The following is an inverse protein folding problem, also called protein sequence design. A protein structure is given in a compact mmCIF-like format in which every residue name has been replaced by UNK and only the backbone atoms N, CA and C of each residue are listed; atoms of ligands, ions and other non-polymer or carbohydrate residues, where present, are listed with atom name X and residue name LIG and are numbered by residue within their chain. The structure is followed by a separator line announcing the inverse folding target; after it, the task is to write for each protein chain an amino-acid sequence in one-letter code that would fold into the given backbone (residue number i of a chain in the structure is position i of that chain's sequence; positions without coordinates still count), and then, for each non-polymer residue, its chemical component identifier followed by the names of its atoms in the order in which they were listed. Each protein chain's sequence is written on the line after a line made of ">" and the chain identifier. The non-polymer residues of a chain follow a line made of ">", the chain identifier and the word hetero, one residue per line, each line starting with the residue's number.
data_IF_096270126110
#
_entry.id   IF_096270126110
#
_cell.length_a   1.000
_cell.length_b   1.000
_cell.length_c   1.000
_cell.angle_alpha   90.00
_cell.angle_beta   90.00
_cell.angle_gamma   90.00
#
_symmetry.space_group_name_H-M   'P 1'
#
loop_
_entity.id
_entity.type
_entity.pdbx_description
1 polymer ?
#
# COMPACT_ATOMS: atom_id res chain seq x y z
N UNK A 1 6.80 -5.19 19.11
CA UNK A 1 6.83 -3.47 19.30
C UNK A 1 7.06 -3.02 17.50
N UNK A 2 8.16 -3.02 17.76
CA UNK A 2 8.94 -2.38 16.36
C UNK A 2 7.82 -2.93 15.43
N UNK A 3 7.72 -4.25 15.68
CA UNK A 3 6.61 -5.02 14.04
C UNK A 3 5.46 -4.64 14.28
N UNK A 4 4.73 -3.86 15.16
CA UNK A 4 3.51 -3.35 15.27
C UNK A 4 3.69 -2.06 14.54
N UNK A 5 4.52 -1.26 15.05
CA UNK A 5 4.27 0.35 14.16
C UNK A 5 4.99 -0.13 12.83
N UNK A 6 5.77 -0.56 12.07
CA UNK A 6 6.02 -0.90 10.71
C UNK A 6 4.75 -1.73 10.31
N UNK A 7 4.24 -2.73 10.86
CA UNK A 7 3.12 -3.68 10.46
C UNK A 7 1.99 -2.77 9.78
N UNK A 8 1.38 -1.35 10.92
CA UNK A 8 0.53 -0.25 11.09
C UNK A 8 0.88 0.51 9.45
N UNK A 9 2.04 0.87 9.60
CA UNK A 9 2.21 1.87 8.58
C UNK A 9 2.38 0.84 6.94
N UNK A 10 2.81 -0.14 7.12
CA UNK A 10 2.63 -0.93 5.80
C UNK A 10 1.37 -1.21 5.44
N UNK A 11 0.32 -1.20 6.49
CA UNK A 11 -0.82 -1.76 6.22
C UNK A 11 -2.05 -0.62 5.11
N UNK A 12 -1.24 0.48 6.26
CA UNK A 12 -1.90 1.77 5.45
C UNK A 12 -1.82 1.88 3.70
N UNK A 13 -0.36 1.91 3.78
CA UNK A 13 0.24 2.05 2.75
C UNK A 13 -0.38 0.89 1.39
N UNK A 14 -0.43 -0.28 1.69
CA UNK A 14 -0.89 -1.16 1.30
C UNK A 14 -2.02 -1.44 0.97
N UNK A 15 -3.04 -0.22 1.05
CA UNK A 15 -4.89 -0.37 1.31
C UNK A 15 -4.38 0.80 0.03
N UNK A 16 -3.92 1.79 -0.11
CA UNK A 16 -3.24 2.82 -0.88
C UNK A 16 -2.82 2.47 -1.98
N UNK A 17 -2.07 1.68 -2.01
CA UNK A 17 -1.58 1.00 -3.02
C UNK A 17 -2.37 0.21 -3.84
N UNK A 18 -3.19 -0.42 -3.11
CA UNK A 18 -4.24 -1.57 -3.93
C UNK A 18 -5.13 -0.45 -4.44
N UNK A 19 -5.80 0.31 -3.99
CA UNK A 19 -6.64 1.24 -4.36
C UNK A 19 -6.04 2.23 -5.67
N UNK A 20 -5.02 2.01 -5.94
CA UNK A 20 -4.43 2.87 -6.62
C UNK A 20 -4.34 2.19 -8.24
N UNK A 21 -3.88 0.75 -7.96
CA UNK A 21 -3.82 -0.03 -8.70
C UNK A 21 -5.17 -0.91 -9.46
N UNK A 22 -6.29 -0.54 -8.69
CA UNK A 22 -7.97 -1.09 -9.37
C UNK A 22 -7.83 0.26 -10.13
N UNK A 23 -8.17 1.52 -9.32
CA UNK A 23 -8.44 2.60 -10.34
C UNK A 23 -7.43 2.76 -11.54
N UNK A 24 -6.63 2.83 -11.43
CA UNK A 24 -5.60 2.36 -12.85
C UNK A 24 -6.50 1.49 -13.33
N UNK A 25 -7.12 0.63 -13.53
CA UNK A 25 -7.85 -0.89 -13.93
C UNK A 25 -9.24 -0.27 -14.15
N UNK A 26 -9.44 0.67 -13.22
CA UNK A 26 -11.16 1.53 -13.84
C UNK A 26 -12.02 0.20 -12.94
N UNK A 27 -11.60 -0.33 -12.15
CA UNK A 27 -11.68 -1.67 -11.10
C UNK A 27 -12.80 -1.53 -10.08
N UNK A 28 -12.59 0.04 -9.46
CA UNK A 28 -12.94 0.73 -8.03
C UNK A 28 -12.26 0.50 -7.13
N UNK A 29 -12.50 0.25 -5.87
CA UNK A 29 -11.42 0.32 -5.30
C UNK A 29 -11.77 -0.87 -4.34
N UNK A 30 -10.20 -1.56 -3.16
CA UNK A 30 -10.66 -2.57 -2.24
C UNK A 30 -11.93 -2.80 -1.68
N UNK A 31 -13.14 -2.40 -1.71
CA UNK A 31 -14.18 -2.04 -0.69
C UNK A 31 -15.08 -2.89 -1.96
N UNK A 32 -14.76 -2.72 -2.98
CA UNK A 32 -15.75 -3.69 -4.09
C UNK A 32 -15.22 -4.63 -4.08
N UNK A 33 -13.93 -4.80 -4.25
CA UNK A 33 -13.41 -6.39 -4.69
C UNK A 33 -13.53 -7.00 -3.17
N UNK A 34 -13.38 -6.69 -2.25
CA UNK A 34 -13.26 -7.09 -0.84
C UNK A 34 -14.33 -6.41 -0.09
N UNK A 35 -15.20 -7.22 -0.14
CA UNK A 35 -16.88 -6.64 0.76
C UNK A 35 -16.80 -6.74 2.05
N UNK A 36 -16.76 -5.68 2.60
CA UNK A 36 -16.29 -6.06 4.32
C UNK A 36 -17.18 -7.27 5.20
N UNK A 37 -18.07 -7.72 4.54
CA UNK A 37 -19.28 -8.75 4.96
C UNK A 37 -18.41 -10.18 4.14
N UNK A 38 -17.18 -10.46 4.03
CA UNK A 38 -16.51 -11.15 3.52
C UNK A 38 -15.65 -11.78 4.48
N UNK A 39 -16.15 -12.59 4.95
CA UNK A 39 -15.36 -13.37 6.25
C UNK A 39 -14.19 -14.00 5.82
N UNK A 40 -13.96 -14.40 4.25
CA UNK A 40 -12.44 -14.43 4.14
C UNK A 40 -11.26 -13.58 4.07
N UNK A 41 -11.82 -12.36 4.03
CA UNK A 41 -10.86 -11.50 3.82
C UNK A 41 -10.66 -10.49 5.12
N UNK A 42 -11.56 -10.54 6.48
CA UNK A 42 -11.51 -10.00 7.20
C UNK A 42 -10.59 -10.59 8.73
N UNK A 43 -9.17 -9.26 8.72
CA UNK A 43 -8.53 -10.54 9.43
C UNK A 43 -7.12 -10.72 8.40
N UNK A 44 -7.80 -10.62 7.17
CA UNK A 44 -6.53 -11.17 6.25
C UNK A 44 -5.27 -9.93 6.25
N UNK A 45 -4.21 -10.35 5.72
CA UNK A 45 -2.72 -9.96 5.56
C UNK A 45 -2.73 -9.19 4.61
N UNK A 46 -2.72 -7.82 4.93
CA UNK A 46 -2.60 -6.75 3.84
C UNK A 46 -1.73 -7.48 2.07
N UNK A 47 -0.91 -8.02 2.69
CA UNK A 47 0.20 -8.50 1.61
C UNK A 47 -0.48 -9.48 0.88
N UNK A 48 -1.11 -10.37 1.26
CA UNK A 48 -2.33 -11.31 0.89
C UNK A 48 -3.23 -10.65 -0.04
N UNK A 49 -3.97 -9.18 0.37
CA UNK A 49 -4.95 -8.72 -0.25
C UNK A 49 -3.89 -8.44 -1.89
N UNK A 50 -2.90 -7.66 -1.32
CA UNK A 50 -2.15 -6.98 -2.57
C UNK A 50 -1.70 -8.31 -3.51
N UNK A 51 -1.56 -9.23 -3.21
CA UNK A 51 -1.22 -10.43 -4.15
C UNK A 51 -2.51 -11.00 -5.23
N UNK A 52 -3.88 -10.79 -4.19
CA UNK A 52 -4.96 -10.96 -4.89
C UNK A 52 -5.65 -9.77 -6.44
N UNK A 53 -4.82 -8.52 -5.48
CA UNK A 53 -5.62 -7.25 -6.36
C UNK A 53 -4.44 -7.89 -7.72
N UNK A 54 -2.94 -7.87 -7.82
CA UNK A 54 -2.21 -8.14 -8.66
C UNK A 54 -2.88 -8.86 -9.67
N UNK A 55 -3.38 -10.31 -9.01
CA UNK A 55 -4.20 -11.01 -9.90
C UNK A 55 -5.05 -10.80 -10.84
N UNK A 56 -5.56 -10.11 -10.20
CA UNK A 56 -7.21 -9.56 -10.81
C UNK A 56 -6.75 -8.44 -11.96
N UNK A 57 -5.90 -7.51 -11.77
CA UNK A 57 -5.46 -6.98 -12.74
C UNK A 57 -4.56 -7.30 -13.93
N UNK A 58 -4.33 -8.82 -13.83
CA UNK A 58 -3.78 -9.56 -14.53
C UNK A 58 -4.43 -10.05 -15.31
N UNK A 59 -5.87 -10.55 -14.93
CA UNK A 59 -7.16 -11.32 -15.61
C UNK A 59 -7.51 -9.97 -16.55
N UNK A 60 -7.30 -9.15 -15.86
CA UNK A 60 -7.76 -8.08 -17.32
C UNK A 60 -6.84 -7.56 -18.23
N UNK A 61 -5.63 -8.40 -18.26
CA UNK A 61 -5.00 -8.20 -19.34
C UNK A 61 -3.77 -6.75 -19.17
N UNK A 62 -3.81 -6.32 -17.51
CA UNK A 62 -2.87 -5.03 -17.33
C UNK A 62 -1.46 -6.19 -16.48
N UNK A 63 0.01 -5.13 -16.20
CA UNK A 63 0.43 -5.31 -15.44
C UNK A 63 1.07 -4.75 -14.91
N UNK A 64 1.53 -4.31 -13.47
CA UNK A 64 2.57 -3.24 -12.83
C UNK A 64 3.42 -2.84 -13.44
N UNK A 65 3.47 -1.67 -13.91
CA UNK A 65 4.72 -0.61 -14.51
C UNK A 65 5.25 -0.25 -13.51
N UNK A 66 5.11 0.66 -12.87
CA UNK A 66 5.53 1.27 -11.98
C UNK A 66 4.77 1.69 -10.48
N UNK A 67 5.30 1.49 -9.43
CA UNK A 67 4.68 2.62 -8.23
C UNK A 67 5.22 3.24 -7.63
N UNK A 68 4.85 4.60 -6.87
CA UNK A 68 5.35 5.38 -5.88
C UNK A 68 4.12 5.46 -4.94
N UNK A 69 4.63 5.35 -3.81
CA UNK A 69 4.29 5.44 -2.37
C UNK A 69 4.46 6.35 -1.23
N UNK A 70 3.48 7.15 -1.06
CA UNK A 70 4.23 7.56 0.28
C UNK A 70 3.62 7.54 1.35
N UNK A 71 4.23 7.42 2.69
CA UNK A 71 3.24 7.02 3.88
C UNK A 71 3.53 8.36 4.70
N UNK A 72 2.78 9.51 4.89
CA UNK A 72 2.53 10.46 5.85
C UNK A 72 2.28 10.37 7.23
N UNK A 73 3.15 10.00 8.03
CA UNK A 73 3.02 10.31 9.45
C UNK A 73 3.25 10.80 10.90
N UNK A 74 3.54 10.99 11.46
CA UNK A 74 4.19 12.05 12.98
C UNK A 74 5.64 11.41 13.03
N UNK A 75 5.89 10.00 12.92
CA UNK A 75 7.27 9.68 13.11
C UNK A 75 8.13 9.71 11.90
N UNK A 76 9.05 10.22 12.31
CA UNK A 76 10.40 10.24 11.48
C UNK A 76 11.07 9.12 11.19
N UNK A 77 10.78 7.55 12.28
CA UNK A 77 11.54 6.46 12.44
C UNK A 77 11.09 4.82 11.61
N UNK A 78 10.45 5.87 10.08
CA UNK A 78 9.68 5.13 9.56
C UNK A 78 11.11 4.30 8.19
N UNK A 79 12.22 5.56 8.28
CA UNK A 79 13.25 5.23 7.37
C UNK A 79 14.17 3.80 7.40
N UNK A 80 14.18 3.31 8.43
CA UNK A 80 14.92 1.42 8.78
C UNK A 80 13.84 0.69 7.88
N UNK A 81 12.49 0.90 7.85
CA UNK A 81 11.49 -0.51 6.97
C UNK A 81 11.12 0.18 5.82
N UNK A 82 11.82 1.58 5.33
CA UNK A 82 11.30 1.52 3.76
C UNK A 82 12.15 0.64 3.09
N UNK A 83 13.32 0.61 2.89
CA UNK A 83 13.61 -0.86 2.05
C UNK A 83 12.77 -2.39 2.08
N UNK A 84 12.65 -2.89 3.53
CA UNK A 84 12.00 -3.93 3.82
C UNK A 84 11.01 -3.44 3.18
N UNK A 85 9.67 -2.21 3.14
CA UNK A 85 8.27 -2.87 2.59
C UNK A 85 8.53 -2.16 1.20
N UNK A 86 8.98 -1.97 0.91
CA UNK A 86 9.57 -1.86 -0.93
C UNK A 86 9.52 -3.09 -1.31
N UNK A 87 10.48 -3.79 -0.44
CA UNK A 87 10.97 -5.39 -1.23
C UNK A 87 9.54 -6.17 -1.49
N UNK A 88 8.35 -6.00 0.11
CA UNK A 88 8.04 -6.74 0.36
C UNK A 88 6.33 -6.27 -0.77
N UNK A 89 6.14 -5.39 -1.31
CA UNK A 89 5.86 -4.89 -2.05
C UNK A 89 5.72 -5.56 -3.55
N UNK A 90 7.11 -5.49 -3.50
CA UNK A 90 7.34 -5.41 -5.23
C UNK A 90 7.45 -6.95 -5.19
N UNK A 91 7.49 -7.81 -4.21
CA UNK A 91 7.50 -9.31 -4.16
C UNK A 91 5.85 -9.86 -4.25
N UNK A 92 5.16 -8.80 -3.66
CA UNK A 92 3.64 -9.23 -3.70
C UNK A 92 3.17 -9.02 -4.90
N UNK A 93 3.36 -7.89 -5.78
CA UNK A 93 3.10 -7.31 -6.93
C UNK A 93 3.91 -7.90 -8.39
N UNK A 94 4.87 -9.16 -8.29
CA UNK A 94 5.39 -9.67 -8.70
C UNK A 94 6.43 -8.91 -9.67
N UNK A 95 6.99 -8.14 -9.46
CA UNK A 95 7.81 -6.88 -10.50
C UNK A 95 9.05 -6.66 -9.11
N UNK A 96 9.93 -5.63 -10.60
CA UNK A 96 11.53 -5.58 -10.13
C UNK A 96 11.52 -4.76 -9.09
N UNK A 97 12.37 -4.54 -8.17
CA UNK A 97 12.39 -4.04 -7.50
C UNK A 97 12.55 -2.26 -7.84
N UNK A 98 13.18 -2.21 -8.59
CA UNK A 98 13.68 -0.56 -8.91
C UNK A 98 11.87 0.07 -9.83
N UNK A 99 10.95 -0.52 -9.81
CA UNK A 99 9.80 -0.41 -10.01
C UNK A 99 9.21 0.18 -8.90
N UNK A 100 9.28 -0.06 -7.89
CA UNK A 100 8.57 0.42 -6.38
C UNK A 100 9.21 1.41 -5.71
N UNK A 101 8.75 2.46 -5.72
CA UNK A 101 9.03 3.82 -4.61
C UNK A 101 8.39 3.84 -3.41
N UNK A 102 9.30 3.85 -2.83
CA UNK A 102 8.22 3.74 -1.51
C UNK A 102 8.96 5.31 -0.65
N UNK A 103 8.35 6.35 0.00
CA UNK A 103 8.59 7.54 0.58
C UNK A 103 8.13 7.31 1.70
N UNK A 104 8.84 7.96 2.85
CA UNK A 104 8.09 8.98 3.97
C UNK A 104 8.29 9.95 4.43
N UNK A 105 7.20 11.21 4.70
CA UNK A 105 7.40 12.28 4.85
C UNK A 105 6.52 12.78 6.18
N UNK A 106 6.82 13.59 7.00
CA UNK A 106 5.85 14.17 8.28
C UNK A 106 5.04 15.11 7.82
N UNK A 107 4.27 15.68 8.60
CA UNK A 107 3.30 16.72 8.38
C UNK A 107 3.91 17.91 8.97
N UNK A 108 4.80 17.44 10.18
CA UNK A 108 5.51 18.79 10.47
C UNK A 108 4.61 19.09 11.95
N UNK A 109 3.81 18.59 12.21
CA UNK A 109 2.35 18.48 13.29
C UNK A 109 1.74 19.74 12.94
N UNK A 110 1.26 19.53 11.16
CA UNK A 110 0.36 20.18 11.24
C UNK A 110 -0.87 18.97 10.33
N UNK A 111 -1.84 19.34 10.92
CA UNK A 111 -2.83 18.46 10.70
C UNK A 111 -3.17 17.37 11.88
N UNK A 112 -4.32 16.35 11.34
CA UNK A 112 -4.55 15.36 12.31
C UNK A 112 -3.15 14.18 12.31
N UNK A 113 -2.42 14.35 10.79
CA UNK A 113 -1.34 13.13 11.02
C UNK A 113 -0.08 14.24 11.81
N UNK A 114 0.21 15.41 11.66
CA UNK A 114 1.39 16.66 11.95
C UNK A 114 1.02 16.03 13.36
N UNK A 115 -0.19 16.05 14.17
CA UNK A 115 -0.08 15.60 15.53
C UNK A 115 -0.21 14.44 16.07
N UNK A 116 0.09 13.46 15.30
CA UNK A 116 0.37 12.32 15.61
C UNK A 116 -0.81 11.70 16.00
N UNK A 117 -2.34 12.07 15.35
CA UNK A 117 -3.57 11.28 15.39
C UNK A 117 -3.34 10.40 14.26
N UNK A 118 -2.78 10.52 13.47
CA UNK A 118 -3.11 9.26 12.41
C UNK A 118 -2.23 9.07 11.36
N UNK A 119 -2.37 8.33 10.49
CA UNK A 119 -1.36 7.67 9.06
C UNK A 119 -2.40 7.75 8.15
N UNK A 120 -1.68 8.80 7.36
CA UNK A 120 -2.36 8.71 5.97
C UNK A 120 -0.80 7.94 4.83
N UNK A 121 -1.55 7.77 3.89
CA UNK A 121 -0.77 7.05 2.94
C UNK A 121 -1.25 7.37 1.23
N UNK A 122 -0.57 7.52 0.41
CA UNK A 122 -0.64 8.13 -1.27
C UNK A 122 -0.54 7.09 -2.06
N UNK A 123 -0.78 6.56 -2.90
CA UNK A 123 -0.06 6.02 -3.76
C UNK A 123 -0.55 6.23 -5.31
N UNK A 124 0.68 6.05 -6.60
CA UNK A 124 -0.45 6.53 -7.35
C UNK A 124 0.82 5.06 -8.33
N UNK A 125 -0.03 4.66 -9.50
CA UNK A 125 0.23 3.52 -9.90
C UNK A 125 0.63 3.21 -11.55
N UNK A 126 1.24 3.04 -11.96
CA UNK A 126 1.21 2.91 -13.55
C UNK A 126 1.12 1.62 -14.04
N UNK A 127 0.53 1.32 -15.24
CA UNK A 127 -0.23 -0.38 -15.26
C UNK A 127 0.09 -0.18 -16.99
N UNK A 128 0.74 -1.47 -17.20
CA UNK A 128 0.87 -1.60 -18.93
C UNK A 128 -0.02 -2.72 -19.06
#
# INVERSE_FOLDING_TARGET
>A
EKGLLGHSDADVLTHALMDALLGAAALGDIGKLFPDNDDRFLGADSIELLREVTRVIREHGYTVGNVDCTVIAQRPKLAPYIQQMRGILAQAMDTELDRVSVKATTEEKLGFTGEGLGIAAHAVALIE
#
